data_IF_547006406524
#
_entry.id   IF_547006406524
#
_cell.length_a   1.000
_cell.length_b   1.000
_cell.length_c   1.000
_cell.angle_alpha   90.00
_cell.angle_beta   90.00
_cell.angle_gamma   90.00
#
_symmetry.space_group_name_H-M   'P 1'
#
loop_
_entity.id
_entity.type
_entity.pdbx_description
1 polymer ?
#
# COMPACT_ATOMS: atom_id res chain seq x y z
N UNK A 1 42.14 32.84 40.79
CA UNK A 1 41.64 33.53 40.93
C UNK A 1 40.32 33.60 40.25
N UNK A 2 39.13 33.76 40.76
CA UNK A 2 37.78 33.91 40.55
C UNK A 2 37.78 35.58 40.49
N UNK A 3 36.40 35.40 39.21
CA UNK A 3 35.58 36.48 39.13
C UNK A 3 34.58 36.23 38.55
N UNK A 4 33.34 35.96 39.27
CA UNK A 4 31.79 36.03 39.14
C UNK A 4 31.26 37.09 38.81
N UNK A 5 30.50 37.06 37.61
CA UNK A 5 28.96 38.50 37.37
C UNK A 5 28.00 37.69 37.01
N UNK A 6 27.27 37.66 37.87
CA UNK A 6 25.82 37.70 37.75
C UNK A 6 24.97 39.23 37.28
N UNK A 7 24.05 39.10 36.39
CA UNK A 7 23.17 39.84 35.94
C UNK A 7 21.29 39.34 35.67
N UNK A 8 20.81 39.44 36.22
CA UNK A 8 19.29 39.60 36.26
C UNK A 8 18.54 40.18 35.73
N UNK A 9 17.69 40.46 34.91
CA UNK A 9 16.40 41.03 34.99
C UNK A 9 15.53 41.41 33.36
N UNK A 10 14.39 41.44 33.09
CA UNK A 10 13.07 41.08 34.12
C UNK A 10 12.15 41.10 32.68
N UNK A 11 11.07 40.66 32.78
CA UNK A 11 9.71 40.84 32.97
C UNK A 11 9.47 41.76 32.08
N UNK A 12 8.63 41.86 30.70
CA UNK A 12 7.34 42.62 30.47
C UNK A 12 6.41 42.02 29.67
N UNK A 13 5.17 41.50 30.91
CA UNK A 13 4.07 41.26 30.69
C UNK A 13 3.24 42.22 29.60
N UNK A 14 1.97 41.93 28.81
CA UNK A 14 1.51 42.90 28.29
C UNK A 14 -0.08 42.09 27.68
N UNK A 15 -1.26 41.71 28.50
CA UNK A 15 -2.70 41.09 28.26
C UNK A 15 -2.95 42.74 27.42
N UNK A 16 -4.09 42.45 26.57
CA UNK A 16 -4.82 43.01 26.56
C UNK A 16 -5.57 42.85 24.91
N UNK A 17 -7.21 42.22 24.67
CA UNK A 17 -8.37 41.69 25.15
C UNK A 17 -9.17 41.90 24.17
N UNK A 18 -10.17 40.91 24.48
CA UNK A 18 -11.65 40.78 23.88
C UNK A 18 -12.00 41.56 22.65
N UNK A 19 -12.87 40.88 22.20
CA UNK A 19 -14.43 41.01 21.72
C UNK A 19 -14.53 40.27 21.18
N UNK A 20 -15.92 39.93 21.62
CA UNK A 20 -17.14 38.84 20.91
C UNK A 20 -18.03 40.14 20.39
N UNK A 21 -18.93 39.11 19.22
CA UNK A 21 -19.33 39.60 18.77
C UNK A 21 -20.34 38.77 18.53
N UNK A 22 -22.03 38.48 18.85
CA UNK A 22 -22.76 37.18 18.36
C UNK A 22 -23.68 37.09 16.76
N UNK A 23 -23.93 36.19 16.57
CA UNK A 23 -24.69 35.74 16.32
C UNK A 23 -26.03 36.65 15.34
N UNK A 24 -26.65 35.79 14.32
CA UNK A 24 -28.22 35.86 13.84
C UNK A 24 -28.07 35.18 12.86
N UNK A 25 -28.97 34.16 12.69
CA UNK A 25 -29.87 33.65 12.65
C UNK A 25 -30.71 33.79 11.12
N UNK A 26 -31.36 32.84 10.76
CA UNK A 26 -32.81 32.58 9.38
C UNK A 26 -32.06 32.62 8.01
N UNK A 27 -32.37 32.26 7.04
CA UNK A 27 -33.94 31.22 6.70
C UNK A 27 -33.51 29.76 5.68
N UNK A 28 -34.37 29.39 5.83
CA UNK A 28 -34.65 28.09 4.79
C UNK A 28 -35.35 28.99 3.74
N UNK A 29 -34.75 28.20 2.53
CA UNK A 29 -35.39 28.15 1.51
C UNK A 29 -35.58 26.58 0.32
N UNK A 30 -36.07 25.88 0.62
CA UNK A 30 -36.57 24.66 -0.58
C UNK A 30 -36.69 25.28 -2.20
N UNK A 31 -36.51 24.33 -2.70
CA UNK A 31 -36.48 24.03 -3.97
C UNK A 31 -35.49 23.11 -4.77
N UNK A 32 -36.14 22.02 -5.22
CA UNK A 32 -35.92 21.37 -6.46
C UNK A 32 -35.09 21.16 -7.72
N UNK A 33 -34.53 19.85 -7.77
CA UNK A 33 -34.32 19.08 -8.85
C UNK A 33 -33.89 19.50 -10.06
N UNK A 34 -32.66 19.08 -10.56
CA UNK A 34 -32.63 18.77 -11.62
C UNK A 34 -30.95 17.66 -11.59
N UNK A 35 -31.06 16.74 -12.01
CA UNK A 35 -30.45 15.26 -12.50
C UNK A 35 -29.82 15.84 -13.05
N UNK A 36 -28.38 15.84 -13.28
CA UNK A 36 -27.46 15.24 -14.29
C UNK A 36 -26.90 13.77 -14.21
N UNK A 37 -27.45 13.03 -15.47
CA UNK A 37 -26.89 12.23 -16.51
C UNK A 37 -25.35 11.93 -15.76
N UNK A 38 -25.39 10.37 -15.44
CA UNK A 38 -24.51 9.43 -15.49
C UNK A 38 -23.40 9.69 -16.19
N UNK A 39 -21.88 9.83 -15.88
CA UNK A 39 -20.94 9.58 -16.73
C UNK A 39 -20.85 8.11 -16.00
N UNK A 40 -20.51 6.96 -16.29
CA UNK A 40 -20.07 5.93 -16.12
C UNK A 40 -18.67 6.20 -16.04
N UNK A 41 -17.96 6.09 -14.67
CA UNK A 41 -16.71 5.70 -14.58
C UNK A 41 -16.78 4.92 -14.08
N UNK A 42 -16.35 3.64 -14.70
CA UNK A 42 -15.63 2.56 -14.52
C UNK A 42 -14.54 2.43 -13.26
N UNK A 43 -15.21 2.23 -12.52
CA UNK A 43 -14.37 2.26 -10.73
C UNK A 43 -14.46 0.60 -11.24
N UNK A 44 -13.29 0.02 -11.18
CA UNK A 44 -13.24 -1.54 -10.94
C UNK A 44 -13.83 -1.70 -9.73
N UNK A 45 -14.82 -2.67 -10.11
CA UNK A 45 -15.57 -3.55 -8.57
C UNK A 45 -14.70 -4.20 -8.22
N UNK A 46 -13.78 -3.31 -6.45
CA UNK A 46 -13.23 -4.49 -5.67
C UNK A 46 -13.93 -5.57 -4.67
N UNK A 47 -14.18 -6.45 -5.45
CA UNK A 47 -14.77 -7.60 -4.77
C UNK A 47 -13.53 -9.07 -5.42
N UNK A 48 -13.96 -9.81 -3.89
CA UNK A 48 -13.19 -11.24 -4.18
C UNK A 48 -13.35 -11.74 -5.46
N UNK A 49 -12.98 -12.54 -5.96
CA UNK A 49 -12.94 -13.14 -6.96
C UNK A 49 -14.74 -14.16 -7.09
N UNK A 50 -15.64 -12.94 -7.80
CA UNK A 50 -17.01 -13.96 -8.01
C UNK A 50 -17.06 -15.02 -8.36
N UNK A 51 -16.44 -16.67 -7.66
CA UNK A 51 -16.82 -17.63 -8.14
C UNK A 51 -18.04 -17.69 -7.69
N UNK A 52 -19.54 -17.74 -8.34
CA UNK A 52 -20.62 -17.99 -7.24
C UNK A 52 -20.72 -19.09 -7.32
N UNK A 53 -20.64 -20.42 -7.74
CA UNK A 53 -21.11 -21.24 -7.57
C UNK A 53 -19.52 -22.07 -7.04
N UNK A 54 -19.93 -22.97 -6.12
CA UNK A 54 -18.71 -23.99 -5.82
C UNK A 54 -18.79 -25.41 -6.35
N UNK A 55 -17.39 -25.47 -7.26
CA UNK A 55 -17.07 -26.43 -7.88
C UNK A 55 -16.43 -27.54 -7.43
N UNK A 56 -17.71 -29.20 -7.14
CA UNK A 56 -17.07 -30.23 -6.65
C UNK A 56 -17.27 -31.11 -7.62
N UNK A 57 -16.27 -32.53 -7.24
CA UNK A 57 -16.20 -33.64 -8.06
C UNK A 57 -15.94 -33.72 -9.51
N UNK A 58 -15.05 -32.36 -9.50
CA UNK A 58 -14.28 -32.74 -11.13
C UNK A 58 -12.71 -33.59 -10.74
N UNK A 59 -11.56 -33.35 -11.18
CA UNK A 59 -10.24 -34.14 -11.20
C UNK A 59 -9.61 -32.93 -11.29
N UNK A 60 -8.45 -32.96 -10.67
CA UNK A 60 -7.19 -32.38 -10.67
C UNK A 60 -5.98 -33.60 -11.75
N UNK A 61 -5.08 -32.88 -12.03
CA UNK A 61 -4.63 -33.27 -12.63
C UNK A 61 -2.80 -32.58 -13.33
N UNK A 62 -1.92 -33.04 -13.63
CA UNK A 62 -0.65 -32.01 -13.91
C UNK A 62 -0.43 -32.60 -15.49
N UNK A 63 0.10 -32.05 -16.22
CA UNK A 63 0.25 -31.94 -17.78
C UNK A 63 1.71 -32.39 -17.46
N UNK A 64 2.78 -32.88 -18.61
CA UNK A 64 4.06 -33.51 -18.73
C UNK A 64 4.69 -32.34 -18.53
N UNK A 65 4.31 -31.04 -17.96
CA UNK A 65 5.25 -29.49 -18.07
C UNK A 65 4.94 -29.40 -16.83
N UNK A 66 4.30 -30.04 -15.64
CA UNK A 66 4.20 -30.25 -14.61
C UNK A 66 3.17 -28.90 -13.66
N UNK A 67 1.77 -28.52 -15.03
CA UNK A 67 1.19 -27.06 -14.78
C UNK A 67 -0.03 -28.27 -14.49
N UNK A 68 -0.41 -27.82 -12.95
CA UNK A 68 -1.89 -28.05 -12.56
C UNK A 68 -3.09 -27.65 -13.52
N UNK A 69 -4.35 -28.65 -13.51
CA UNK A 69 -5.35 -27.93 -14.01
C UNK A 69 -6.49 -29.01 -13.08
N UNK A 70 -7.60 -28.32 -13.62
CA UNK A 70 -9.07 -28.86 -12.97
C UNK A 70 -9.97 -29.23 -14.45
N UNK A 71 -10.33 -30.71 -14.64
CA UNK A 71 -11.33 -30.98 -15.21
C UNK A 71 -12.52 -31.60 -14.48
N UNK A 72 -13.71 -30.62 -15.20
CA UNK A 72 -15.33 -30.77 -14.78
C UNK A 72 -15.83 -30.70 -16.10
N UNK A 73 -16.68 -31.94 -15.97
CA UNK A 73 -17.72 -32.73 -17.13
C UNK A 73 -16.52 -32.94 -18.52
N UNK A 74 -15.33 -33.23 -18.24
CA UNK A 74 -15.06 -33.80 -19.26
C UNK A 74 -13.66 -31.93 -19.82
N UNK A 75 -13.98 -31.32 -19.57
CA UNK A 75 -13.59 -29.85 -20.13
C UNK A 75 -13.10 -29.03 -18.43
N UNK A 76 -11.86 -28.47 -19.36
CA UNK A 76 -10.88 -27.97 -18.46
C UNK A 76 -11.10 -26.36 -17.76
N UNK A 77 -11.08 -26.48 -16.37
CA UNK A 77 -11.72 -24.94 -16.08
C UNK A 77 -10.72 -23.87 -16.55
N UNK A 78 -11.25 -22.60 -16.83
CA UNK A 78 -10.39 -21.35 -16.70
C UNK A 78 -11.01 -20.31 -16.03
N UNK A 79 -10.38 -19.08 -16.14
CA UNK A 79 -10.41 -17.88 -14.97
C UNK A 79 -10.79 -18.12 -13.84
N UNK A 80 -11.55 -17.45 -12.76
CA UNK A 80 -11.68 -17.57 -11.53
C UNK A 80 -12.55 -18.45 -11.24
N UNK A 81 -12.31 -19.55 -10.24
CA UNK A 81 -13.48 -20.67 -9.71
C UNK A 81 -13.29 -21.02 -8.55
N UNK A 82 -14.31 -21.03 -7.85
CA UNK A 82 -14.63 -21.98 -6.18
C UNK A 82 -14.57 -23.30 -6.56
N UNK A 83 -13.41 -24.26 -6.12
CA UNK A 83 -13.52 -25.48 -5.76
C UNK A 83 -13.20 -26.10 -4.58
N UNK A 84 -13.80 -26.77 -4.13
CA UNK A 84 -14.30 -27.34 -2.90
C UNK A 84 -13.76 -26.05 -1.64
N UNK A 85 -14.59 -25.05 -1.81
CA UNK A 85 -14.34 -23.83 -0.56
C UNK A 85 -13.22 -23.10 -1.17
N UNK A 86 -12.48 -23.45 -2.14
CA UNK A 86 -11.00 -22.38 -2.02
C UNK A 86 -11.43 -21.73 -3.77
N UNK A 87 -10.72 -20.59 -3.58
CA UNK A 87 -10.55 -19.99 -4.57
C UNK A 87 -9.32 -20.23 -5.46
N UNK A 88 -9.56 -20.62 -6.83
CA UNK A 88 -8.39 -21.02 -7.70
C UNK A 88 -8.56 -20.07 -8.77
N UNK A 89 -7.76 -19.65 -9.71
CA UNK A 89 -7.44 -19.22 -11.10
C UNK A 89 -6.81 -20.03 -12.09
N UNK A 90 -7.77 -20.19 -13.09
CA UNK A 90 -6.68 -20.87 -14.40
C UNK A 90 -6.81 -20.38 -15.35
N UNK A 91 -5.58 -19.95 -16.05
CA UNK A 91 -5.27 -19.25 -17.21
C UNK A 91 -6.12 -19.65 -18.37
N UNK A 92 -5.91 -18.75 -19.36
CA UNK A 92 -6.44 -18.83 -21.19
C UNK A 92 -5.95 -20.63 -21.09
N UNK A 93 -5.42 -21.02 -20.89
CA UNK A 93 -4.79 -22.68 -21.48
C UNK A 93 -5.11 -23.69 -20.31
N UNK A 94 -6.15 -23.19 -19.26
CA UNK A 94 -6.00 -23.75 -18.41
C UNK A 94 -5.26 -24.09 -17.22
N UNK A 95 -3.89 -23.53 -16.89
CA UNK A 95 -2.83 -24.10 -16.18
C UNK A 95 -3.54 -23.61 -15.03
N UNK A 96 -3.29 -23.62 -14.22
CA UNK A 96 -3.51 -23.10 -12.40
C UNK A 96 -2.41 -22.53 -12.38
N UNK A 97 -2.79 -20.76 -11.97
CA UNK A 97 -1.87 -19.91 -11.17
C UNK A 97 -1.50 -19.94 -10.25
N UNK A 98 -0.29 -20.11 -9.80
CA UNK A 98 0.30 -20.09 -8.40
C UNK A 98 1.60 -19.31 -8.60
N UNK A 99 2.09 -19.03 -7.16
CA UNK A 99 2.95 -17.91 -6.95
C UNK A 99 3.02 -16.50 -7.45
N UNK A 100 1.79 -16.25 -8.65
CA UNK A 100 1.64 -15.17 -8.83
C UNK A 100 0.17 -13.99 -9.06
N UNK A 101 0.61 -13.32 -9.42
CA UNK A 101 -0.87 -12.08 -9.51
C UNK A 101 -1.31 -13.03 -11.43
N UNK A 102 -2.47 -13.19 -10.88
CA UNK A 102 -3.71 -13.50 -12.21
C UNK A 102 -4.06 -12.65 -13.13
N UNK A 103 -4.90 -13.03 -14.05
CA UNK A 103 -5.40 -12.11 -15.06
C UNK A 103 -6.13 -10.85 -13.85
N UNK A 104 -6.99 -11.54 -13.43
CA UNK A 104 -8.01 -10.72 -12.58
C UNK A 104 -7.60 -9.95 -11.58
N UNK A 105 -6.05 -9.86 -11.64
CA UNK A 105 -5.70 -8.96 -10.78
C UNK A 105 -5.58 -9.41 -8.97
N UNK A 106 -6.00 -10.35 -8.79
CA UNK A 106 -5.34 -11.17 -7.34
C UNK A 106 -4.44 -12.18 -7.32
N UNK A 107 -3.61 -11.95 -6.05
CA UNK A 107 -2.68 -13.22 -6.35
C UNK A 107 -3.28 -14.12 -5.64
N UNK A 108 -2.27 -15.71 -6.02
CA UNK A 108 -2.76 -16.98 -5.84
C UNK A 108 -1.46 -17.55 -5.24
N UNK A 109 -1.27 -18.06 -4.22
CA UNK A 109 -0.03 -18.29 -3.38
C UNK A 109 0.73 -19.47 -4.29
N UNK A 110 1.87 -19.67 -3.35
CA UNK A 110 2.62 -20.31 -4.73
C UNK A 110 2.53 -21.98 -4.28
N UNK A 111 1.72 -22.19 -3.22
CA UNK A 111 2.36 -24.18 -2.92
C UNK A 111 0.38 -24.69 -2.88
N UNK A 112 -0.39 -23.59 -3.02
CA UNK A 112 -1.87 -24.86 -3.40
C UNK A 112 -2.45 -23.54 -4.25
N UNK A 113 -1.49 -22.77 -4.67
CA UNK A 113 -2.59 -21.65 -5.61
C UNK A 113 -3.95 -21.05 -5.24
N UNK A 114 -4.02 -20.97 -3.75
CA UNK A 114 -5.50 -20.47 -3.41
C UNK A 114 -5.65 -18.98 -3.66
N UNK A 115 -6.16 -18.14 -3.51
CA UNK A 115 -6.38 -17.45 -3.00
C UNK A 115 -5.50 -16.28 -2.07
N UNK A 116 -4.80 -15.52 -2.07
CA UNK A 116 -4.24 -15.02 -1.05
C UNK A 116 -4.69 -13.56 -0.62
N UNK A 117 -4.62 -13.14 0.80
CA UNK A 117 -5.70 -11.98 0.74
C UNK A 117 -4.73 -11.39 2.70
N UNK A 118 -4.86 -10.12 2.43
CA UNK A 118 -3.99 -9.45 4.01
C UNK A 118 -2.81 -9.97 4.55
N UNK A 119 -2.13 -10.03 3.35
CA UNK A 119 -0.68 -10.58 2.97
C UNK A 119 0.63 -10.13 2.38
N UNK A 120 1.76 -9.85 2.93
CA UNK A 120 2.42 -9.69 2.05
C UNK A 120 3.26 -11.34 1.09
N UNK A 121 2.75 -10.43 -0.48
CA UNK A 121 3.36 -11.44 -1.74
C UNK A 121 4.25 -11.25 -2.11
N UNK A 122 5.18 -11.95 -2.88
CA UNK A 122 6.33 -12.01 -3.74
C UNK A 122 6.08 -12.78 -5.22
N UNK A 123 6.44 -11.92 -6.35
CA UNK A 123 6.34 -12.51 -7.58
C UNK A 123 8.13 -13.07 -7.94
N UNK A 124 8.71 -13.06 -6.85
CA UNK A 124 10.04 -13.44 -6.90
C UNK A 124 10.75 -12.11 -7.82
N UNK A 125 11.87 -11.72 -8.09
CA UNK A 125 12.63 -10.90 -8.24
C UNK A 125 12.92 -9.90 -7.22
N UNK A 126 13.04 -10.08 -6.00
CA UNK A 126 12.39 -9.13 -4.96
C UNK A 126 11.43 -8.16 -4.94
N UNK A 127 10.60 -8.05 -5.70
CA UNK A 127 9.21 -7.76 -5.98
C UNK A 127 8.53 -8.21 -4.91
N UNK A 128 8.14 -7.13 -3.65
CA UNK A 128 7.49 -7.53 -2.73
C UNK A 128 5.94 -6.29 -3.26
N UNK A 129 4.93 -6.96 -2.91
CA UNK A 129 3.52 -6.66 -2.44
C UNK A 129 2.72 -6.94 -1.33
N UNK A 130 1.78 -5.91 -0.95
CA UNK A 130 0.77 -6.57 0.06
C UNK A 130 -0.39 -6.20 -0.90
N UNK A 131 -1.22 -7.43 -0.41
CA UNK A 131 -2.82 -7.91 -1.17
C UNK A 131 -3.84 -7.14 0.65
N UNK A 132 -4.77 -6.46 0.17
CA UNK A 132 -6.22 -6.72 1.15
C UNK A 132 -6.83 -7.59 0.96
N UNK A 133 -7.84 -7.53 2.10
CA UNK A 133 -8.87 -8.16 2.55
C UNK A 133 -9.69 -8.61 1.08
N UNK A 134 -9.37 -8.35 0.01
CA UNK A 134 -10.25 -8.96 -1.23
C UNK A 134 -9.40 -9.47 -1.96
N UNK A 135 -8.09 -9.53 -1.46
CA UNK A 135 -6.65 -10.08 -2.95
C UNK A 135 -6.41 -8.87 -3.62
N UNK A 136 -6.54 -7.58 -3.32
CA UNK A 136 -5.75 -7.00 -4.16
C UNK A 136 -4.69 -6.27 -3.92
N UNK A 137 -3.84 -5.91 -4.93
CA UNK A 137 -2.62 -4.94 -4.14
C UNK A 137 -2.97 -3.59 -3.95
N UNK A 138 -2.45 -3.21 -2.84
CA UNK A 138 -2.34 -1.52 -2.39
C UNK A 138 -1.04 -0.86 -2.90
N UNK A 139 -2.06 0.32 -2.97
CA UNK A 139 -0.88 1.05 -3.35
C UNK A 139 -1.15 2.78 -2.50
N UNK A 140 -0.13 3.42 -2.40
CA UNK A 140 0.36 4.38 -1.43
C UNK A 140 1.18 3.84 -0.27
N UNK A 141 0.32 5.33 0.94
CA UNK A 141 1.00 4.62 2.24
C UNK A 141 0.07 3.71 2.69
N UNK A 142 0.31 2.62 3.91
CA UNK A 142 -0.59 1.72 4.13
C UNK A 142 -0.18 1.30 5.89
N UNK A 143 -0.94 1.36 6.50
CA UNK A 143 -0.50 1.04 7.65
C UNK A 143 -1.19 -0.63 7.73
N UNK A 144 -0.36 -1.48 8.54
CA UNK A 144 -0.04 -2.65 8.35
C UNK A 144 0.26 -3.16 9.57
N UNK A 145 -0.64 -3.82 10.63
CA UNK A 145 -0.28 -3.71 11.91
C UNK A 145 0.17 -2.46 12.59
N UNK A 146 1.46 -2.56 13.07
CA UNK A 146 1.57 -1.24 13.63
C UNK A 146 2.99 -0.20 12.87
N UNK A 147 3.11 -0.75 11.40
CA UNK A 147 4.02 -0.31 10.80
C UNK A 147 3.41 0.76 9.60
N UNK A 148 4.09 1.99 9.26
CA UNK A 148 3.65 2.38 8.23
C UNK A 148 4.37 1.80 7.04
N UNK A 149 4.52 1.68 5.82
CA UNK A 149 4.28 1.34 4.34
C UNK A 149 4.17 1.93 3.38
N UNK A 150 4.50 2.21 2.38
CA UNK A 150 4.71 2.91 0.45
C UNK A 150 4.57 1.59 -0.12
N UNK A 151 3.42 1.52 -1.08
CA UNK A 151 3.61 1.11 -2.52
C UNK A 151 3.37 1.96 -3.43
N UNK A 152 4.45 1.66 -4.76
CA UNK A 152 4.22 2.55 -5.76
C UNK A 152 2.64 2.32 -6.54
N UNK A 153 2.43 3.14 -7.52
CA UNK A 153 1.12 2.76 -8.37
C UNK A 153 0.85 1.49 -8.78
N UNK A 154 2.12 0.75 -8.79
CA UNK A 154 1.97 -0.74 -9.56
C UNK A 154 1.55 -1.54 -8.86
N UNK A 155 1.84 -1.55 -7.37
CA UNK A 155 1.77 -2.07 -5.65
C UNK A 155 3.14 -2.66 -5.27
N UNK A 156 3.97 -1.84 -5.79
CA UNK A 156 5.39 -2.74 -5.66
C UNK A 156 5.86 -1.37 -4.56
N UNK A 157 6.09 -2.43 -3.12
CA UNK A 157 6.74 -2.51 -2.07
C UNK A 157 7.99 -1.34 -2.50
N UNK A 158 8.23 0.45 -1.60
CA UNK A 158 9.48 0.56 -1.91
C UNK A 158 10.07 0.46 -0.39
N UNK A 159 11.39 0.08 -1.11
CA UNK A 159 12.41 -0.22 -0.20
C UNK A 159 13.47 0.47 -0.49
N UNK A 160 14.77 0.81 0.57
CA UNK A 160 15.57 2.37 0.61
C UNK A 160 15.58 2.80 -0.14
N UNK A 161 14.42 4.04 -0.45
CA UNK A 161 14.34 4.71 -0.98
C UNK A 161 13.56 6.06 -0.60
N UNK A 162 13.79 7.26 -0.60
CA UNK A 162 12.81 8.35 -0.22
C UNK A 162 11.77 8.55 -1.21
N UNK A 163 10.39 8.84 -1.09
CA UNK A 163 9.56 9.40 -1.55
C UNK A 163 8.88 10.64 -0.87
N UNK A 164 8.72 11.16 -1.88
CA UNK A 164 7.44 12.68 -1.37
C UNK A 164 6.50 12.52 -1.59
N UNK A 165 5.40 12.74 -0.12
CA UNK A 165 4.05 12.28 -0.48
C UNK A 165 3.60 13.63 -0.06
N UNK A 166 2.75 14.50 -0.58
CA UNK A 166 2.08 15.65 -0.56
C UNK A 166 3.07 16.75 0.02
N UNK A 167 4.47 16.94 -0.21
CA UNK A 167 5.66 17.83 -0.07
C UNK A 167 6.50 17.45 0.81
N UNK A 168 6.13 16.02 1.81
CA UNK A 168 6.86 15.83 2.35
C UNK A 168 7.87 14.53 2.21
N UNK A 169 8.97 14.51 2.59
CA UNK A 169 9.83 13.48 2.52
C UNK A 169 10.20 12.52 3.61
N UNK A 170 9.61 11.16 3.05
CA UNK A 170 9.46 9.61 3.68
C UNK A 170 10.51 9.17 3.29
N UNK A 171 11.43 8.08 4.04
CA UNK A 171 12.37 6.83 3.68
C UNK A 171 11.67 5.85 4.52
N UNK A 172 11.76 4.77 3.63
CA UNK A 172 11.55 3.50 3.95
C UNK A 172 12.74 2.16 3.78
N UNK A 173 12.48 1.38 4.99
CA UNK A 173 13.95 0.69 5.16
C UNK A 173 14.16 -0.34 3.64
N UNK A 174 15.29 -0.45 3.79
CA UNK A 174 15.81 -1.07 2.60
C UNK A 174 15.74 -2.39 2.89
N UNK A 175 15.27 -3.29 4.24
CA UNK A 175 15.29 -4.80 4.00
C UNK A 175 13.86 -4.77 3.67
N UNK A 176 12.91 -4.71 5.06
CA UNK A 176 11.82 -4.69 5.57
C UNK A 176 10.73 -3.49 5.08
N UNK A 177 11.41 -2.29 4.19
CA UNK A 177 10.54 -1.32 3.61
C UNK A 177 9.53 -0.93 4.75
N UNK A 178 9.61 -0.87 6.20
CA UNK A 178 9.09 -0.17 6.91
C UNK A 178 9.53 1.36 7.10
N UNK A 179 8.43 2.23 7.41
CA UNK A 179 8.65 3.65 7.25
C UNK A 179 9.83 4.32 8.58
N UNK A 180 10.82 4.79 7.99
CA UNK A 180 11.75 4.90 8.80
C UNK A 180 11.87 6.05 9.19
N UNK A 181 11.30 6.22 11.03
CA UNK A 181 11.15 7.33 11.54
C UNK A 181 12.33 7.64 12.53
N UNK A 182 12.14 8.67 13.30
CA UNK A 182 13.16 8.93 14.59
C UNK A 182 14.31 7.91 14.39
N UNK A 183 15.04 7.80 13.80
CA UNK A 183 16.45 7.01 13.00
C UNK A 183 17.15 7.77 11.78
N UNK A 184 18.76 8.12 12.23
CA UNK A 184 19.57 8.71 11.64
C UNK A 184 19.69 7.35 10.27
N UNK A 185 19.53 7.62 8.86
CA UNK A 185 19.94 6.86 7.70
C UNK A 185 21.66 7.83 6.99
N UNK A 186 22.16 6.82 6.54
CA UNK A 186 23.34 7.22 5.74
C UNK A 186 22.97 7.24 4.45
N UNK A 187 22.98 7.75 4.10
CA UNK A 187 22.52 8.54 2.65
C UNK A 187 23.96 8.36 1.81
N UNK A 188 24.83 7.19 0.94
CA UNK A 188 25.81 7.66 0.39
C UNK A 188 25.49 8.12 -1.22
N UNK A 189 25.81 9.30 -0.73
CA UNK A 189 25.96 10.70 -1.92
C UNK A 189 27.07 10.49 -2.45
N UNK A 190 26.83 9.54 -4.07
CA UNK A 190 28.01 9.67 -5.41
C UNK A 190 28.28 10.92 -5.72
N UNK A 191 27.87 12.09 -4.84
CA UNK A 191 28.62 13.85 -5.08
C UNK A 191 30.19 13.08 -4.85
N UNK A 192 30.87 13.40 -6.30
CA UNK A 192 32.13 14.25 -6.20
C UNK A 192 32.43 15.25 -5.89
N UNK A 193 32.62 16.06 -4.43
CA UNK A 193 33.25 17.28 -4.74
C UNK A 193 34.83 17.19 -4.19
N UNK A 194 36.07 17.48 -4.74
CA UNK A 194 37.19 18.05 -5.09
C UNK A 194 37.79 16.31 -4.92
N UNK A 195 36.68 15.14 -5.37
CA UNK A 195 37.67 13.90 -5.74
C UNK A 195 37.30 13.00 -4.39
N UNK A 196 36.57 13.64 -3.06
CA UNK A 196 36.38 12.68 -2.01
C UNK A 196 34.48 12.75 -2.20
N UNK A 197 34.44 11.36 -1.97
CA UNK A 197 32.98 11.17 -1.54
C UNK A 197 32.26 11.09 -0.05
N UNK A 198 31.51 12.04 -0.26
CA UNK A 198 30.68 12.67 1.18
C UNK A 198 29.79 11.89 1.57
N UNK A 199 30.34 11.16 3.11
CA UNK A 199 28.98 10.18 3.39
C UNK A 199 27.76 11.73 4.23
N UNK A 200 26.33 11.38 3.81
CA UNK A 200 25.45 12.13 3.60
C UNK A 200 24.67 11.35 4.84
N UNK A 201 24.60 11.74 6.03
CA UNK A 201 23.48 11.28 7.13
C UNK A 201 22.38 12.43 7.14
N UNK A 202 21.20 11.66 6.75
CA UNK A 202 19.96 12.35 7.05
C UNK A 202 19.13 11.92 8.50
N UNK A 203 18.49 12.52 9.16
CA UNK A 203 17.59 12.52 10.48
C UNK A 203 16.27 12.77 9.93
N UNK A 204 15.47 11.77 10.42
CA UNK A 204 14.25 11.27 9.91
C UNK A 204 13.62 11.87 11.33
N UNK A 205 12.40 12.26 11.88
CA UNK A 205 11.62 12.24 12.43
C UNK A 205 10.57 11.64 13.13
N UNK A 206 9.69 11.29 13.73
CA UNK A 206 9.01 10.95 14.00
C UNK A 206 7.68 10.55 13.04
N UNK A 207 7.72 11.45 12.29
CA UNK A 207 6.60 11.36 11.24
C UNK A 207 7.40 10.99 10.00
N UNK A 208 8.28 10.63 9.85
CA UNK A 208 9.62 10.45 8.81
C UNK A 208 9.76 11.39 7.43
N UNK A 209 10.06 12.77 8.48
CA UNK A 209 10.68 13.89 7.67
C UNK A 209 12.02 14.22 8.04
N UNK A 210 12.77 14.86 7.05
CA UNK A 210 13.87 14.70 6.73
C UNK A 210 14.58 15.93 7.18
N UNK A 211 15.20 16.14 8.45
CA UNK A 211 16.18 17.56 9.00
C UNK A 211 17.09 17.87 8.82
#
# INVERSE_FOLDING_TARGET
>A
SEVTSTASSEVANSETTHSEVSATTSESVTTENSSPTTSDTDTPNSQVPSAEKNITGGQWYSDEQGNWHYKKDGKDLTGPNLIDGQHVYFDKDGKQVKGNFAQDGHYYDGELGHLTTESFVTTGDNHWYYVDKTGEKVTGLQEIGDKTYHFNDKGLQTKGQRVVIEGKGYYFHPENGELWNNKIALYHSTRYINGTSDDIYYYYDNDGNIY
#
